data_IF_151912253673
#
_entry.id   IF_151912253673
#
_cell.length_a   1.000
_cell.length_b   1.000
_cell.length_c   1.000
_cell.angle_alpha   90.00
_cell.angle_beta   90.00
_cell.angle_gamma   90.00
#
_symmetry.space_group_name_H-M   'P 1'
#
loop_
_entity.id
_entity.type
_entity.pdbx_description
1 polymer ?
#
# COMPACT_ATOMS: atom_id res chain seq x y z
N UNK A 1 15.48 -27.17 0.73
CA UNK A 1 16.10 -28.72 1.30
C UNK A 1 16.78 -28.24 2.74
N UNK A 2 16.27 -28.54 3.96
CA UNK A 2 17.13 -27.92 4.94
C UNK A 2 18.06 -29.94 5.68
N UNK A 3 17.33 -30.78 4.71
CA UNK A 3 18.04 -32.04 5.28
C UNK A 3 17.53 -33.05 4.31
N UNK A 4 18.07 -34.25 3.86
CA UNK A 4 18.36 -35.43 3.23
C UNK A 4 18.43 -36.29 4.58
N UNK A 5 17.37 -37.21 4.27
CA UNK A 5 17.01 -38.59 5.13
C UNK A 5 17.06 -39.77 3.94
N UNK A 6 17.94 -40.55 4.63
CA UNK A 6 17.80 -41.86 3.84
C UNK A 6 16.96 -42.96 4.34
N UNK A 7 16.43 -44.08 3.40
CA UNK A 7 15.42 -44.97 3.93
C UNK A 7 15.19 -45.14 5.10
N UNK A 8 16.48 -45.18 6.03
CA UNK A 8 16.19 -45.65 7.13
C UNK A 8 16.47 -44.26 8.59
N UNK A 9 15.84 -43.02 8.04
CA UNK A 9 15.57 -41.90 8.71
C UNK A 9 17.35 -41.07 8.65
N UNK A 10 17.96 -41.92 9.08
CA UNK A 10 19.81 -41.25 9.37
C UNK A 10 19.49 -39.86 8.10
N UNK A 11 20.32 -39.13 9.19
CA UNK A 11 20.64 -37.57 8.45
C UNK A 11 22.18 -37.61 7.28
N UNK A 12 21.87 -37.59 5.96
CA UNK A 12 22.55 -37.78 4.88
C UNK A 12 23.54 -36.52 4.79
N UNK A 13 22.69 -35.13 5.19
CA UNK A 13 22.97 -33.73 4.45
C UNK A 13 21.58 -32.78 5.55
N UNK A 14 22.55 -31.91 6.19
CA UNK A 14 22.43 -31.11 7.08
C UNK A 14 23.09 -29.67 6.34
N UNK A 15 22.18 -28.57 5.62
CA UNK A 15 22.22 -27.55 5.02
C UNK A 15 22.01 -26.38 6.38
N UNK A 16 23.74 -26.47 7.21
CA UNK A 16 23.41 -25.84 8.29
C UNK A 16 24.12 -23.62 7.70
N UNK A 17 23.65 -22.99 8.39
CA UNK A 17 24.10 -22.08 8.15
C UNK A 17 25.81 -21.32 8.13
N UNK A 18 26.84 -21.32 7.54
CA UNK A 18 28.02 -21.82 7.41
C UNK A 18 28.23 -20.25 7.07
N UNK A 19 29.13 -19.49 8.58
CA UNK A 19 29.27 -17.92 8.04
C UNK A 19 30.61 -18.27 7.51
N UNK A 20 31.03 -17.58 6.44
CA UNK A 20 32.23 -17.87 5.62
C UNK A 20 33.37 -16.09 5.70
N UNK A 21 32.96 -15.65 6.32
CA UNK A 21 34.05 -14.07 6.55
C UNK A 21 32.80 -12.75 6.89
N UNK A 22 33.36 -12.13 8.02
CA UNK A 22 32.77 -10.78 8.01
C UNK A 22 33.47 -9.36 7.38
N UNK A 23 32.44 -9.35 6.08
CA UNK A 23 32.95 -8.06 4.72
C UNK A 23 32.96 -6.70 5.84
N UNK A 24 32.29 -6.62 6.84
CA UNK A 24 31.92 -4.38 7.14
C UNK A 24 31.77 -5.18 8.69
N UNK A 25 32.10 -4.34 9.37
CA UNK A 25 32.09 -4.16 10.92
C UNK A 25 30.07 -4.02 10.83
N UNK A 26 30.13 -4.53 12.15
CA UNK A 26 27.94 -3.96 12.47
C UNK A 26 27.92 -2.75 12.61
N UNK A 27 28.35 -1.72 12.99
CA UNK A 27 28.33 -0.51 12.81
C UNK A 27 27.85 -0.07 11.91
N UNK A 28 29.51 -1.06 10.37
CA UNK A 28 28.80 -0.09 9.44
C UNK A 28 27.86 -0.59 8.38
N UNK A 29 27.69 -1.91 8.51
CA UNK A 29 26.01 -2.71 8.51
C UNK A 29 24.57 -1.99 9.19
N UNK A 30 24.89 -1.25 10.18
CA UNK A 30 24.12 -0.47 10.70
C UNK A 30 23.44 0.88 10.18
N UNK A 31 24.78 1.52 10.04
CA UNK A 31 24.55 2.46 9.35
C UNK A 31 23.89 2.67 7.92
N UNK A 32 24.63 1.05 7.39
CA UNK A 32 24.25 0.75 5.90
C UNK A 32 22.48 0.56 5.87
N UNK A 33 22.35 -0.26 6.46
CA UNK A 33 20.28 -0.51 6.74
C UNK A 33 19.73 0.85 7.53
N UNK A 34 20.13 1.69 7.95
CA UNK A 34 19.55 3.10 8.12
C UNK A 34 19.44 3.86 6.85
N UNK A 35 20.75 3.82 6.08
CA UNK A 35 20.25 4.77 4.90
C UNK A 35 20.20 3.97 3.65
N UNK A 36 19.64 2.87 3.70
CA UNK A 36 18.71 1.89 2.70
C UNK A 36 17.42 1.94 3.11
N UNK A 37 16.96 2.12 4.87
CA UNK A 37 15.49 2.44 5.06
C UNK A 37 15.21 3.22 4.50
N UNK A 38 16.56 4.60 4.68
CA UNK A 38 15.69 5.83 4.21
C UNK A 38 15.45 5.77 2.80
N UNK A 39 15.80 5.32 2.14
CA UNK A 39 16.09 5.34 1.07
C UNK A 39 14.29 4.78 0.20
N UNK A 40 14.17 3.71 0.74
CA UNK A 40 12.72 3.29 0.52
C UNK A 40 11.62 4.11 1.24
N UNK A 41 11.83 4.50 2.52
CA UNK A 41 10.79 5.76 3.63
C UNK A 41 11.08 6.92 3.05
N UNK A 42 12.21 7.21 2.72
CA UNK A 42 12.27 9.00 1.77
C UNK A 42 11.92 9.63 0.96
N UNK A 43 11.80 8.26 -0.05
CA UNK A 43 11.33 7.86 -1.44
C UNK A 43 9.76 7.19 -1.29
N UNK A 44 9.01 7.94 -0.39
CA UNK A 44 7.68 7.31 -0.56
C UNK A 44 6.90 7.16 -1.16
N UNK A 45 7.05 7.80 -2.37
CA UNK A 45 6.16 7.44 -3.47
C UNK A 45 6.70 6.56 -4.34
N UNK A 46 7.72 5.91 -3.83
CA UNK A 46 8.27 4.69 -4.80
C UNK A 46 7.70 3.54 -4.89
N UNK A 47 7.54 2.80 -5.62
CA UNK A 47 7.01 1.11 -5.78
C UNK A 47 7.63 0.27 -4.39
N UNK A 48 8.52 0.74 -4.01
CA UNK A 48 9.77 -0.16 -2.73
C UNK A 48 8.79 -0.11 -1.40
N UNK A 49 7.92 1.52 -0.97
CA UNK A 49 7.45 1.54 0.66
C UNK A 49 6.59 0.11 0.46
N UNK A 50 5.85 -0.12 1.86
CA UNK A 50 4.89 -1.16 2.30
C UNK A 50 4.74 -0.67 3.95
N UNK A 51 3.35 -0.13 4.09
CA UNK A 51 3.01 0.44 4.78
C UNK A 51 2.76 -0.36 6.32
N UNK A 52 3.36 -0.04 7.55
CA UNK A 52 3.93 -0.78 8.28
C UNK A 52 5.13 -2.12 8.39
N UNK A 53 5.97 -1.19 7.39
CA UNK A 53 6.86 -2.48 7.35
C UNK A 53 8.24 -1.50 7.21
N UNK A 54 9.47 -2.09 7.66
CA UNK A 54 10.41 -1.79 7.75
C UNK A 54 11.08 -2.43 7.09
N UNK A 55 11.69 -1.37 5.45
CA UNK A 55 11.89 -2.13 4.31
C UNK A 55 13.18 -1.30 4.20
N UNK A 56 14.56 -2.03 3.93
CA UNK A 56 15.69 -1.17 3.28
C UNK A 56 15.95 -2.11 2.10
N UNK A 57 16.33 -0.63 0.70
CA UNK A 57 16.71 -1.46 -0.44
C UNK A 57 17.35 -0.52 -1.55
N UNK A 58 17.38 -0.95 -2.76
CA UNK A 58 17.97 0.29 -3.58
C UNK A 58 17.69 -0.67 -5.14
N UNK A 59 17.71 0.25 -5.93
CA UNK A 59 17.19 -0.27 -6.96
C UNK A 59 19.13 0.11 -8.11
N UNK A 60 18.82 -1.12 -9.09
CA UNK A 60 20.04 -1.14 -9.87
C UNK A 60 19.82 -0.82 -11.42
N UNK A 61 20.22 -0.43 -12.52
CA UNK A 61 20.00 -0.58 -13.73
C UNK A 61 21.51 -0.18 -14.34
N UNK A 62 21.90 -2.41 -14.69
CA UNK A 62 23.16 -1.65 -15.57
C UNK A 62 23.16 -2.52 -16.92
N UNK A 63 23.73 -1.23 -17.65
CA UNK A 63 23.94 -1.74 -18.97
C UNK A 63 24.95 -3.04 -19.39
N UNK A 64 24.48 -3.66 -20.30
CA UNK A 64 25.28 -4.95 -20.87
C UNK A 64 26.12 -4.75 -21.17
N UNK A 65 27.17 -5.23 -20.99
CA UNK A 65 28.43 -5.09 -22.53
C UNK A 65 28.37 -6.37 -23.28
N UNK A 66 27.61 -5.24 -24.55
CA UNK A 66 27.88 -5.84 -25.85
C UNK A 66 28.71 -5.17 -26.96
N UNK A 67 28.98 -5.67 -27.59
CA UNK A 67 30.10 -5.42 -28.78
C UNK A 67 30.18 -4.32 -29.43
N UNK A 68 29.81 -3.90 -30.98
CA UNK A 68 29.67 -2.97 -31.39
C UNK A 68 27.70 -2.72 -31.66
N UNK A 69 27.71 -2.34 -30.61
CA UNK A 69 25.97 -1.69 -30.81
C UNK A 69 25.99 -0.47 -31.28
N UNK A 70 24.59 0.02 -31.44
CA UNK A 70 24.44 1.03 -32.31
C UNK A 70 23.76 1.95 -30.85
N UNK A 71 24.16 3.29 -30.75
CA UNK A 71 23.22 3.86 -29.91
C UNK A 71 22.23 3.97 -30.09
N UNK A 72 21.68 3.25 -28.44
CA UNK A 72 19.83 3.50 -28.28
C UNK A 72 19.65 1.44 -28.71
N UNK A 73 20.60 1.16 -28.84
CA UNK A 73 20.17 -0.56 -28.87
C UNK A 73 20.88 -1.30 -27.71
N UNK A 74 21.12 -0.73 -26.64
CA UNK A 74 21.85 -0.65 -25.41
C UNK A 74 20.93 -1.92 -24.47
N UNK A 75 20.89 -2.99 -24.35
CA UNK A 75 20.62 -3.79 -23.75
C UNK A 75 20.90 -3.51 -22.30
N UNK A 76 19.73 -3.59 -21.09
CA UNK A 76 19.98 -3.51 -19.59
C UNK A 76 19.51 -4.56 -18.58
N UNK A 77 19.97 -4.28 -17.50
CA UNK A 77 19.00 -5.50 -16.84
C UNK A 77 19.09 -4.36 -15.53
N UNK A 78 17.31 -4.88 -15.17
CA UNK A 78 16.99 -4.27 -14.00
C UNK A 78 17.05 -5.23 -12.94
N UNK A 79 16.96 -4.17 -11.80
CA UNK A 79 17.40 -5.12 -10.62
C UNK A 79 16.61 -4.50 -9.28
N UNK A 80 16.69 -5.19 -7.97
CA UNK A 80 16.31 -4.64 -7.11
C UNK A 80 16.48 -5.36 -5.70
N UNK A 81 17.27 -5.10 -5.14
CA UNK A 81 17.66 -5.80 -3.95
C UNK A 81 16.83 -5.07 -2.14
N UNK A 82 16.49 -5.73 -1.62
CA UNK A 82 15.54 -5.11 -0.64
C UNK A 82 15.99 -6.16 0.70
N UNK A 83 15.49 -6.05 1.91
CA UNK A 83 15.54 -6.77 3.30
C UNK A 83 14.75 -6.09 4.17
N UNK A 84 14.18 -6.62 5.05
CA UNK A 84 13.16 -6.57 5.74
C UNK A 84 13.13 -7.71 6.97
N UNK A 85 12.78 -7.23 8.64
CA UNK A 85 13.12 -5.79 8.63
C UNK A 85 14.19 -4.72 8.67
N UNK A 86 14.20 -3.57 8.66
CA UNK A 86 15.47 -3.21 8.31
C UNK A 86 16.17 -3.11 9.49
N UNK A 87 15.59 -2.88 10.43
CA UNK A 87 16.67 -2.79 11.84
C UNK A 87 17.25 -4.42 12.50
N UNK A 88 16.44 -5.42 11.79
CA UNK A 88 17.00 -6.63 12.34
C UNK A 88 16.37 -7.75 10.94
N UNK A 89 17.22 -7.38 9.90
CA UNK A 89 16.67 -8.08 8.81
C UNK A 89 16.94 -9.27 8.56
N UNK A 90 15.75 -10.29 8.16
CA UNK A 90 15.77 -11.49 8.39
C UNK A 90 15.01 -12.04 6.86
N UNK A 91 15.14 -11.45 6.19
CA UNK A 91 14.56 -11.47 4.74
C UNK A 91 15.42 -11.02 3.75
N UNK A 92 15.83 -11.35 2.43
CA UNK A 92 16.49 -10.26 1.78
C UNK A 92 15.92 -10.92 0.38
N UNK A 93 15.41 -10.10 -0.68
CA UNK A 93 14.63 -10.60 -1.99
C UNK A 93 15.38 -9.74 -2.82
N UNK A 94 15.90 -10.14 -4.03
CA UNK A 94 16.79 -9.76 -5.06
C UNK A 94 15.85 -10.30 -6.20
N UNK A 95 15.52 -9.22 -6.73
CA UNK A 95 14.90 -9.28 -8.25
C UNK A 95 15.57 -8.82 -9.51
N UNK A 96 15.47 -9.38 -10.64
CA UNK A 96 16.37 -8.94 -11.84
C UNK A 96 15.57 -9.23 -12.89
N UNK A 97 15.09 -8.59 -13.82
CA UNK A 97 14.69 -8.58 -14.98
C UNK A 97 15.77 -8.36 -16.30
N UNK A 98 15.82 -9.39 -16.84
CA UNK A 98 17.04 -9.28 -17.75
C UNK A 98 16.61 -8.82 -19.17
N UNK A 99 17.24 -7.58 -19.73
CA UNK A 99 16.27 -7.08 -20.88
C UNK A 99 14.95 -6.95 -20.41
N UNK A 100 14.72 -5.79 -20.24
CA UNK A 100 13.29 -5.27 -19.96
C UNK A 100 12.29 -4.59 -21.26
N UNK A 101 11.50 -5.04 -21.52
CA UNK A 101 10.94 -3.97 -23.06
C UNK A 101 11.17 -2.61 -22.60
N UNK A 102 11.87 -1.96 -23.09
CA UNK A 102 12.49 -0.64 -23.51
C UNK A 102 11.10 0.28 -23.26
N UNK A 103 9.98 -0.09 -24.25
CA UNK A 103 8.76 0.47 -24.50
C UNK A 103 7.78 0.89 -23.49
N UNK A 104 8.40 -0.23 -22.49
CA UNK A 104 7.84 0.50 -20.96
C UNK A 104 8.74 1.24 -20.51
N UNK A 105 9.54 0.62 -19.96
CA UNK A 105 11.01 1.30 -18.95
C UNK A 105 12.12 0.30 -18.67
N UNK A 106 13.30 0.94 -18.53
CA UNK A 106 14.68 -0.30 -18.29
C UNK A 106 14.86 0.23 -17.17
N UNK A 107 14.13 0.94 -16.45
CA UNK A 107 14.39 1.56 -15.40
C UNK A 107 14.27 0.48 -13.76
N UNK A 108 15.61 0.19 -13.14
CA UNK A 108 15.11 -1.09 -11.51
C UNK A 108 13.38 -0.63 -10.99
N UNK A 109 13.35 0.93 -10.74
CA UNK A 109 12.68 1.25 -9.91
C UNK A 109 11.04 1.27 -10.68
N UNK A 110 11.28 1.29 -12.14
CA UNK A 110 9.82 1.19 -12.81
C UNK A 110 9.46 -0.56 -12.90
N UNK A 111 11.00 -0.83 -13.39
CA UNK A 111 10.22 -2.23 -13.86
C UNK A 111 9.90 -3.44 -12.81
N UNK A 112 10.91 -2.91 -11.57
CA UNK A 112 11.34 -4.65 -10.61
C UNK A 112 10.94 -4.07 -9.44
N UNK A 113 10.84 -3.00 -9.14
CA UNK A 113 10.31 -2.55 -7.25
C UNK A 113 8.78 -2.79 -7.24
N UNK A 114 7.86 -2.52 -8.02
CA UNK A 114 6.32 -2.99 -8.55
C UNK A 114 6.31 -4.50 -7.47
N UNK A 115 7.38 -5.08 -8.17
CA UNK A 115 6.86 -6.76 -8.14
C UNK A 115 7.52 -6.92 -6.58
N UNK A 116 8.72 -6.66 -6.22
CA UNK A 116 8.78 -6.77 -4.85
C UNK A 116 8.23 -6.58 -3.98
N UNK A 117 7.43 -5.45 -3.85
CA UNK A 117 5.80 -5.20 -3.23
C UNK A 117 5.27 -6.17 -3.04
N UNK A 118 4.52 -6.27 -4.05
CA UNK A 118 3.94 -7.63 -3.90
C UNK A 118 4.47 -9.13 -3.13
N UNK A 119 5.39 -9.59 -3.73
CA UNK A 119 5.87 -10.24 -3.24
C UNK A 119 6.28 -10.44 -1.52
N UNK A 120 6.78 -9.36 -1.10
CA UNK A 120 6.72 -8.78 0.34
C UNK A 120 5.57 -8.91 1.29
N UNK A 121 4.97 -8.12 0.65
CA UNK A 121 3.35 -8.33 1.18
C UNK A 121 2.64 -9.01 1.52
N UNK A 122 3.30 -10.33 0.88
CA UNK A 122 2.89 -11.81 1.00
C UNK A 122 3.54 -12.48 1.76
N UNK A 123 4.95 -12.49 1.76
CA UNK A 123 5.58 -13.42 2.02
C UNK A 123 6.05 -12.79 3.68
N UNK A 124 5.80 -11.32 4.29
CA UNK A 124 6.31 -11.13 5.79
C UNK A 124 5.10 -12.17 6.61
N UNK A 125 4.27 -11.60 5.93
CA UNK A 125 3.02 -12.15 7.03
C UNK A 125 3.57 -13.42 6.90
N UNK A 126 3.24 -14.29 6.12
CA UNK A 126 3.76 -15.80 5.76
C UNK A 126 4.91 -16.43 6.81
N UNK A 127 5.61 -15.82 6.73
CA UNK A 127 6.61 -15.84 7.36
C UNK A 127 6.53 -15.00 9.57
N UNK A 128 5.66 -14.44 9.55
CA UNK A 128 5.45 -14.12 10.64
C UNK A 128 5.57 -12.76 10.98
N UNK A 129 5.91 -11.90 10.01
CA UNK A 129 6.00 -10.62 10.33
C UNK A 129 4.90 -9.84 9.88
N UNK A 130 4.72 -9.17 11.17
CA UNK A 130 3.08 -8.31 10.37
C UNK A 130 3.05 -7.10 10.51
N UNK A 131 2.31 -6.24 10.25
CA UNK A 131 2.55 -4.76 9.84
C UNK A 131 2.14 -4.18 11.54
N UNK A 132 3.65 -3.36 11.64
CA UNK A 132 3.71 -2.14 12.55
C UNK A 132 3.52 -0.75 12.31
N UNK A 133 2.17 -0.38 12.38
CA UNK A 133 2.35 1.12 11.68
C UNK A 133 2.51 1.76 12.55
N UNK A 134 3.20 3.26 12.47
CA UNK A 134 3.56 4.46 13.19
C UNK A 134 2.00 5.35 13.21
N UNK A 135 1.70 6.25 14.26
CA UNK A 135 0.80 6.47 14.70
C UNK A 135 -0.13 7.81 13.44
N UNK A 136 1.27 7.70 12.68
CA UNK A 136 0.51 8.78 11.60
C UNK A 136 -0.05 7.54 10.62
N UNK A 137 0.40 6.57 10.25
CA UNK A 137 0.12 5.59 9.31
C UNK A 137 -1.10 5.03 10.09
N UNK A 138 -1.23 4.81 11.47
CA UNK A 138 -2.58 4.21 11.82
C UNK A 138 -4.05 5.44 11.53
N UNK A 139 -3.44 6.21 11.81
CA UNK A 139 -4.83 7.62 11.56
C UNK A 139 -4.81 7.47 10.13
N UNK A 140 -4.41 6.65 8.94
CA UNK A 140 -4.83 6.52 7.63
C UNK A 140 -5.12 5.18 7.24
N UNK A 141 -5.27 4.31 8.25
CA UNK A 141 -5.64 3.04 8.04
C UNK A 141 -7.24 2.88 7.39
N UNK A 142 -7.21 2.33 6.78
CA UNK A 142 -8.92 2.33 5.90
C UNK A 142 -9.44 1.18 7.11
N UNK A 143 -10.66 1.28 7.41
CA UNK A 143 -11.84 0.68 8.32
C UNK A 143 -12.88 0.27 6.98
N UNK A 144 -12.67 -1.21 7.38
CA UNK A 144 -13.97 -1.84 6.44
C UNK A 144 -14.89 -1.55 7.21
N UNK A 145 -16.16 -1.26 6.49
CA UNK A 145 -17.34 -1.23 6.76
C UNK A 145 -18.48 -2.54 7.08
N UNK A 146 -18.65 -2.23 8.34
CA UNK A 146 -19.52 -3.50 8.76
C UNK A 146 -20.79 -4.07 8.11
N UNK A 147 -21.27 -5.38 7.98
CA UNK A 147 -22.57 -5.17 8.09
C UNK A 147 -23.44 -4.49 9.04
N UNK A 148 -25.07 -3.76 8.58
CA UNK A 148 -25.37 -3.22 9.88
C UNK A 148 -27.15 -2.40 9.28
N UNK A 149 -27.19 -3.64 8.02
CA UNK A 149 -28.62 -4.16 7.75
C UNK A 149 -28.92 -4.76 8.42
N UNK A 150 -30.20 -4.36 9.13
CA UNK A 150 -30.99 -5.07 9.78
C UNK A 150 -30.44 -5.08 11.96
N UNK A 151 -29.76 -4.26 11.81
CA UNK A 151 -29.30 -3.50 13.03
C UNK A 151 -30.11 -2.42 13.37
N UNK A 152 -30.25 -2.49 14.71
CA UNK A 152 -31.41 -0.71 15.24
C UNK A 152 -29.84 -0.08 14.84
N UNK A 153 -30.70 1.08 14.45
CA UNK A 153 -30.07 2.55 14.63
C UNK A 153 -28.79 2.23 15.49
N UNK A 154 -28.91 2.41 16.85
CA UNK A 154 -28.35 3.00 18.00
C UNK A 154 -27.41 1.99 17.94
N UNK A 155 -27.08 0.51 17.81
CA UNK A 155 -26.98 -0.48 17.90
C UNK A 155 -25.64 -0.41 16.86
N UNK A 156 -26.03 0.13 15.46
CA UNK A 156 -25.32 0.21 14.32
C UNK A 156 -24.40 1.74 14.67
N UNK A 157 -25.05 2.53 15.17
CA UNK A 157 -23.97 3.54 15.42
C UNK A 157 -22.95 3.39 16.44
N UNK A 158 -23.17 2.74 17.49
CA UNK A 158 -21.77 2.02 18.28
C UNK A 158 -21.20 0.92 17.54
N UNK A 159 -21.40 0.25 16.72
CA UNK A 159 -20.34 0.01 15.88
C UNK A 159 -19.66 0.75 15.20
N UNK A 160 -20.15 1.78 14.60
CA UNK A 160 -19.13 2.51 13.96
C UNK A 160 -18.65 3.28 14.73
N UNK A 161 -18.82 3.96 15.30
CA UNK A 161 -18.08 5.12 16.77
C UNK A 161 -17.01 3.90 17.36
N UNK A 162 -16.94 2.57 17.30
CA UNK A 162 -15.81 1.69 17.80
C UNK A 162 -14.82 1.41 17.08
N UNK A 163 -15.41 1.85 15.34
CA UNK A 163 -14.23 1.47 14.66
C UNK A 163 -13.74 2.93 14.36
N UNK A 164 -14.20 3.85 15.02
CA UNK A 164 -13.74 5.56 14.48
C UNK A 164 -14.42 5.99 12.69
N UNK A 165 -15.54 5.46 12.78
CA UNK A 165 -16.00 5.94 11.87
C UNK A 165 -17.45 6.97 12.38
N UNK A 166 -17.99 7.68 10.93
CA UNK A 166 -19.02 8.51 11.58
C UNK A 166 -20.39 8.23 10.60
N UNK A 167 -21.55 8.60 11.23
CA UNK A 167 -22.87 8.22 11.08
C UNK A 167 -24.04 9.26 10.68
N UNK A 168 -24.61 9.00 9.52
CA UNK A 168 -25.83 9.83 8.61
C UNK A 168 -27.09 9.40 8.86
N UNK A 169 -27.78 9.42 9.58
CA UNK A 169 -29.64 8.78 10.12
C UNK A 169 -30.62 9.09 8.58
N UNK A 170 -31.03 8.75 8.04
CA UNK A 170 -32.07 8.76 6.46
C UNK A 170 -33.14 8.73 7.18
N UNK A 171 -34.04 9.11 7.45
CA UNK A 171 -35.44 8.47 8.10
C UNK A 171 -35.79 8.19 9.56
N UNK A 172 -37.04 8.12 9.87
CA UNK A 172 -37.25 7.95 11.14
C UNK A 172 -37.74 6.42 11.90
N UNK A 173 -36.95 5.29 10.93
CA UNK A 173 -37.29 3.77 10.98
C UNK A 173 -36.22 3.33 12.51
N UNK A 174 -36.72 2.93 13.22
CA UNK A 174 -35.69 2.00 14.22
C UNK A 174 -34.54 1.48 13.77
N UNK A 175 -34.88 0.56 12.48
CA UNK A 175 -33.75 -0.28 12.22
C UNK A 175 -32.79 -0.03 10.84
N UNK A 176 -31.55 -0.48 10.54
CA UNK A 176 -31.34 0.09 9.18
C UNK A 176 -31.78 -0.81 8.00
N UNK A 177 -32.67 -0.37 7.26
CA UNK A 177 -32.93 -1.20 5.64
C UNK A 177 -31.94 -1.41 4.71
N UNK A 178 -31.43 0.19 4.83
CA UNK A 178 -30.02 0.33 3.81
C UNK A 178 -28.98 1.10 4.50
N UNK A 179 -27.82 0.83 3.95
CA UNK A 179 -26.90 1.18 4.21
C UNK A 179 -25.40 1.88 3.16
N UNK A 180 -25.23 3.08 2.94
CA UNK A 180 -23.92 3.72 1.84
C UNK A 180 -22.51 4.39 2.65
N UNK A 181 -21.27 4.05 2.60
CA UNK A 181 -21.41 2.63 1.89
C UNK A 181 -21.52 0.97 1.96
N UNK A 182 -21.63 -0.09 1.06
CA UNK A 182 -22.06 -1.17 1.34
C UNK A 182 -20.97 -1.81 2.20
N UNK A 183 -21.13 -3.08 3.29
CA UNK A 183 -20.59 -3.40 3.86
C UNK A 183 -19.31 -4.29 3.31
N UNK A 184 -18.13 -4.34 3.40
CA UNK A 184 -17.25 -5.15 3.37
C UNK A 184 -16.05 -3.88 2.43
N UNK A 185 -16.80 -2.53 1.85
CA UNK A 185 -15.93 -1.68 1.68
C UNK A 185 -15.57 -1.12 2.48
N UNK A 186 -14.13 -0.77 1.87
CA UNK A 186 -13.09 0.02 2.64
C UNK A 186 -12.74 1.72 2.76
N UNK A 187 -12.90 2.67 3.92
CA UNK A 187 -13.44 3.83 3.74
C UNK A 187 -11.31 4.24 4.83
N UNK A 188 -11.14 5.36 4.75
CA UNK A 188 -10.28 6.14 5.84
C UNK A 188 -11.04 6.26 7.11
N UNK A 189 -10.45 6.36 8.29
CA UNK A 189 -10.60 6.63 9.55
C UNK A 189 -11.45 7.79 9.76
N UNK A 190 -12.82 8.08 9.90
CA UNK A 190 -13.40 9.20 10.27
C UNK A 190 -14.31 9.44 8.98
N UNK A 191 -14.37 8.08 7.96
CA UNK A 191 -15.51 7.66 6.95
C UNK A 191 -16.96 7.76 7.54
N UNK A 192 -17.84 8.49 6.98
CA UNK A 192 -19.17 8.55 7.27
C UNK A 192 -20.32 7.50 6.42
N UNK A 193 -21.24 6.78 7.17
CA UNK A 193 -21.78 5.97 6.82
C UNK A 193 -23.26 6.31 7.04
N UNK A 194 -24.08 6.22 5.78
CA UNK A 194 -25.35 7.28 5.52
C UNK A 194 -26.36 5.31 6.33
N UNK A 195 -27.15 6.16 6.80
CA UNK A 195 -28.08 4.87 7.83
C UNK A 195 -29.61 5.21 7.19
N UNK A 196 -30.19 4.64 6.07
CA UNK A 196 -31.82 4.33 5.55
C UNK A 196 -32.36 3.58 6.42
N UNK A 197 -33.73 4.41 7.18
CA UNK A 197 -34.66 3.85 7.56
C UNK A 197 -35.61 3.73 7.30
N UNK A 198 -36.71 2.77 7.72
CA UNK A 198 -38.34 2.73 7.25
C UNK A 198 -38.08 2.76 5.76
N UNK A 199 -39.24 3.43 4.40
CA UNK A 199 -39.12 3.09 4.01
C UNK A 199 -38.96 4.35 2.95
N UNK A 200 -37.43 5.39 3.66
CA UNK A 200 -36.53 6.32 3.15
C UNK A 200 -35.47 5.32 2.41
N UNK A 201 -35.28 5.18 0.26
CA UNK A 201 -34.38 4.49 -0.06
C UNK A 201 -33.82 5.71 -1.07
N UNK A 202 -34.51 7.14 -0.88
CA UNK A 202 -33.78 7.66 -1.77
C UNK A 202 -32.19 8.20 -1.13
N UNK A 203 -31.24 8.04 -2.65
CA UNK A 203 -29.96 8.77 -2.63
C UNK A 203 -29.99 9.76 -2.97
N UNK A 204 -29.72 10.99 -1.97
CA UNK A 204 -29.10 12.01 -2.93
C UNK A 204 -27.76 11.85 -3.22
N UNK A 205 -27.75 12.64 -4.94
CA UNK A 205 -26.67 12.58 -5.27
C UNK A 205 -25.45 13.91 -5.22
N UNK A 206 -24.13 13.63 -5.66
CA UNK A 206 -23.90 14.43 -5.33
C UNK A 206 -22.49 14.04 -6.73
N UNK A 207 -21.75 15.59 -6.53
CA UNK A 207 -21.07 15.60 -7.80
C UNK A 207 -19.43 15.39 -7.57
N UNK A 208 -18.52 14.02 -7.61
CA UNK A 208 -17.22 14.04 -7.68
C UNK A 208 -16.52 15.66 -7.70
N UNK A 209 -15.74 16.15 -6.88
CA UNK A 209 -14.79 17.34 -7.06
C UNK A 209 -13.59 16.60 -8.06
N UNK A 210 -12.80 17.11 -8.74
CA UNK A 210 -11.31 17.01 -8.89
C UNK A 210 -10.14 17.10 -7.87
N UNK A 211 -9.82 15.93 -7.63
CA UNK A 211 -8.92 16.14 -6.64
C UNK A 211 -7.82 15.77 -7.07
N UNK A 212 -7.35 15.49 -8.16
CA UNK A 212 -5.61 15.75 -8.86
C UNK A 212 -5.19 16.39 -8.41
N UNK A 213 -4.08 16.18 -8.21
CA UNK A 213 -2.87 17.42 -7.56
C UNK A 213 -3.19 17.93 -5.97
N UNK A 214 -4.17 17.35 -5.85
CA UNK A 214 -4.78 18.08 -3.90
C UNK A 214 -3.38 17.14 -3.01
N UNK A 215 -3.18 17.73 -1.90
CA UNK A 215 -2.90 17.04 -1.06
C UNK A 215 -3.64 15.82 -0.20
N UNK A 216 -3.68 14.90 0.31
CA UNK A 216 -4.42 14.28 1.32
C UNK A 216 -5.49 14.89 2.24
N UNK A 217 -5.13 16.25 2.82
CA UNK A 217 -5.48 17.21 3.56
C UNK A 217 -6.92 17.89 2.77
N UNK A 218 -6.21 17.98 1.67
CA UNK A 218 -6.91 19.08 0.51
C UNK A 218 -8.03 18.29 0.48
N UNK A 219 -7.79 17.10 -0.65
CA UNK A 219 -8.58 16.22 -0.86
C UNK A 219 -9.52 15.22 -0.22
N UNK A 220 -8.95 15.27 1.27
CA UNK A 220 -10.27 15.24 2.42
C UNK A 220 -10.82 16.24 2.67
N UNK A 221 -10.79 17.37 3.19
CA UNK A 221 -11.38 18.59 2.96
C UNK A 221 -12.74 18.58 1.72
N UNK A 222 -12.36 19.01 0.84
CA UNK A 222 -12.78 18.84 -0.87
C UNK A 222 -13.88 17.55 -0.86
N UNK A 223 -14.01 16.50 -0.11
CA UNK A 223 -15.06 15.09 -0.70
C UNK A 223 -15.58 15.08 0.79
N UNK A 224 -15.46 16.11 1.71
CA UNK A 224 -15.98 15.65 3.39
C UNK A 224 -17.27 16.98 3.03
N UNK A 225 -16.72 18.39 2.57
CA UNK A 225 -17.90 19.10 1.73
C UNK A 225 -18.62 18.66 0.41
N UNK A 226 -18.08 17.85 -0.26
CA UNK A 226 -19.04 16.84 -1.26
C UNK A 226 -19.80 15.86 -0.47
N UNK A 227 -19.70 15.76 0.52
CA UNK A 227 -20.42 14.54 1.17
C UNK A 227 -19.96 13.04 0.58
N UNK A 228 -18.71 12.77 0.72
CA UNK A 228 -18.07 11.84 0.27
C UNK A 228 -17.26 10.70 0.82
N UNK A 229 -16.78 10.09 1.03
CA UNK A 229 -15.73 8.94 1.29
C UNK A 229 -14.57 8.77 0.41
N UNK A 230 -13.60 8.41 1.31
CA UNK A 230 -12.36 7.90 0.21
C UNK A 230 -11.61 6.47 0.58
N UNK A 231 -10.57 6.05 -0.24
CA UNK A 231 -9.87 5.21 0.46
C UNK A 231 -8.46 5.43 -0.13
N UNK A 232 -7.65 5.70 0.39
CA UNK A 232 -6.14 5.89 0.02
C UNK A 232 -5.22 4.85 -0.45
N UNK A 233 -4.62 4.46 -2.01
CA UNK A 233 -3.80 3.66 -1.70
C UNK A 233 -2.42 4.44 -2.61
N UNK A 234 -1.65 3.67 -2.02
CA UNK A 234 -0.22 4.05 -2.13
C UNK A 234 0.48 4.74 -1.10
N UNK A 235 1.36 6.14 -1.24
CA UNK A 235 1.79 6.89 0.22
C UNK A 235 1.18 8.20 0.64
N UNK A 236 1.29 7.72 2.21
CA UNK A 236 0.18 9.22 3.06
C UNK A 236 0.98 10.09 3.34
N UNK A 237 2.07 10.41 3.06
CA UNK A 237 3.30 11.78 3.90
C UNK A 237 2.69 12.77 3.28
N UNK A 238 2.77 13.74 4.12
CA UNK A 238 2.62 15.30 4.11
C UNK A 238 2.74 15.75 2.28
N UNK A 239 3.52 15.47 1.47
CA UNK A 239 4.06 15.92 0.35
C UNK A 239 3.77 15.37 -1.12
N UNK A 240 2.72 13.92 -0.75
CA UNK A 240 2.05 13.47 -1.83
C UNK A 240 0.82 14.34 -2.38
N UNK A 241 0.95 13.95 -3.27
CA UNK A 241 -0.15 14.38 -4.16
C UNK A 241 -1.47 13.33 -4.89
N UNK A 242 -2.64 13.71 -4.99
CA UNK A 242 -3.33 12.82 -5.56
C UNK A 242 -2.92 12.74 -7.64
N UNK A 243 -2.61 11.78 -7.42
CA UNK A 243 -1.89 11.31 -9.03
C UNK A 243 -3.31 10.67 -9.91
N UNK A 244 -4.36 9.81 -8.80
CA UNK A 244 -5.17 8.86 -9.66
C UNK A 244 -6.51 8.88 -9.03
N UNK A 245 -7.76 9.32 -9.11
CA UNK A 245 -9.30 9.14 -8.43
C UNK A 245 -9.60 8.24 -9.95
N UNK A 246 -10.44 7.27 -9.06
CA UNK A 246 -11.10 6.51 -9.35
C UNK A 246 -12.54 6.86 -10.39
N UNK A 247 -13.56 7.94 -9.88
CA UNK A 247 -14.30 8.37 -10.19
C UNK A 247 -14.14 9.87 -11.13
N UNK A 248 -14.25 10.13 -12.02
CA UNK A 248 -13.75 10.75 -12.69
C UNK A 248 -14.88 12.11 -12.59
N UNK A 249 -14.28 13.56 -12.37
CA UNK A 249 -13.93 15.37 -11.99
C UNK A 249 -15.79 14.91 -12.49
N UNK A 250 -17.00 15.97 -11.93
CA UNK A 250 -17.99 16.05 -12.49
C UNK A 250 -18.87 14.84 -12.82
N UNK A 251 -18.51 13.81 -12.43
CA UNK A 251 -19.66 12.69 -12.49
C UNK A 251 -20.42 12.68 -11.25
N UNK A 252 -21.65 12.17 -11.27
CA UNK A 252 -22.66 12.19 -10.20
C UNK A 252 -22.55 10.60 -9.75
N UNK A 253 -22.79 10.49 -8.19
CA UNK A 253 -22.56 9.50 -7.37
C UNK A 253 -23.49 9.84 -6.09
N UNK A 254 -23.76 8.66 -5.30
CA UNK A 254 -24.24 8.57 -4.21
C UNK A 254 -23.78 9.20 -3.22
N UNK A 255 -24.22 9.89 -2.23
CA UNK A 255 -24.03 10.75 -1.02
C UNK A 255 -22.96 9.69 -0.75
N UNK A 256 -21.60 10.21 -0.21
CA UNK A 256 -21.19 9.09 0.98
C UNK A 256 -20.99 7.97 0.16
N UNK A 257 -21.00 7.78 -1.13
CA UNK A 257 -20.32 6.69 -2.31
C UNK A 257 -18.37 6.76 -1.95
N UNK A 258 -17.80 6.24 -2.15
CA UNK A 258 -16.25 5.71 -1.75
C UNK A 258 -15.14 6.15 -3.29
N UNK A 259 -14.36 6.94 -2.79
CA UNK A 259 -13.87 7.11 -4.15
C UNK A 259 -11.89 6.38 -3.94
N UNK A 260 -11.61 5.92 -4.78
CA UNK A 260 -9.94 5.17 -4.53
C UNK A 260 -9.36 6.36 -4.96
N UNK A 261 -8.00 6.98 -4.02
CA UNK A 261 -7.11 8.13 -4.48
C UNK A 261 -5.68 7.14 -4.49
N UNK A 262 -5.12 7.44 -5.53
CA UNK A 262 -3.79 7.16 -5.58
C UNK A 262 -3.00 7.87 -5.46
N UNK A 263 -2.10 7.95 -4.00
CA UNK A 263 -1.04 9.04 -3.75
C UNK A 263 0.19 8.59 -4.08
N UNK A 264 0.88 9.48 -4.81
CA UNK A 264 2.53 9.35 -5.57
C UNK A 264 3.03 11.15 -4.73
N UNK A 265 4.33 10.88 -5.65
CA UNK A 265 5.14 11.66 -6.19
C UNK A 265 5.11 12.10 -7.75
N UNK A 266 5.38 13.04 -8.32
CA UNK A 266 5.31 13.58 -9.62
C UNK A 266 6.66 13.26 -10.33
N UNK A 267 7.61 12.78 -8.83
CA UNK A 267 9.09 13.18 -9.04
C UNK A 267 9.53 11.24 -9.81
N UNK A 268 10.29 11.66 -11.19
CA UNK A 268 10.68 10.70 -11.97
C UNK A 268 12.37 10.26 -11.29
N UNK A 269 12.68 10.59 -10.28
CA UNK A 269 13.90 10.21 -9.12
C UNK A 269 13.78 9.11 -8.12
N UNK A 270 13.95 8.00 -8.49
CA UNK A 270 14.32 7.07 -7.33
C UNK A 270 13.93 5.64 -7.36
#
# INVERSE_FOLDING_TARGET
VSKIVDHSGNVVLSNEKAVRRQVVSEETSAQMRKALQYVVDNNGGSNAYIKGYKIGGKSGTSQKLMGNVQKGQEQYVASYCCFAPADDPEIVLLIMADEPNKSISYYGSTVVVPYSRTVMEKALPYLGYYPEYSDEEAELLDVTIPLLIGDTVTAAQAKLEKLGLNSEIVGDGQDVNVQMPITGTSVAKGGTVLLYTGNNSSSEKVTVPNLIGMTLAEANEALTEAKLNYVAKGSTRADVTVLLQSLPAGSTVQEWSVISLDLGTDDETG
#
